data_IF_269667721551
#
_entry.id   IF_269667721551
#
_cell.length_a   1.000
_cell.length_b   1.000
_cell.length_c   1.000
_cell.angle_alpha   90.00
_cell.angle_beta   90.00
_cell.angle_gamma   90.00
#
_symmetry.space_group_name_H-M   'P 1'
#
loop_
_entity.id
_entity.type
_entity.pdbx_description
1 polymer ?
#
# COMPACT_ATOMS: atom_id res chain seq x y z
N UNK A 1 10.89 -10.62 19.59
CA UNK A 1 11.21 -9.95 18.43
C UNK A 1 9.75 -9.79 18.02
N UNK A 2 9.41 -8.22 17.44
CA UNK A 2 7.90 -8.00 17.05
C UNK A 2 7.74 -9.32 15.76
N UNK A 3 7.01 -10.06 15.64
CA UNK A 3 6.13 -10.79 14.47
C UNK A 3 5.12 -10.53 13.69
N UNK A 4 5.12 -9.92 12.22
CA UNK A 4 3.84 -9.59 11.67
C UNK A 4 2.76 -10.70 11.50
N UNK A 5 1.36 -9.83 11.96
CA UNK A 5 0.19 -11.42 12.29
C UNK A 5 -0.35 -11.83 10.90
N UNK A 6 -0.80 -10.49 10.64
CA UNK A 6 -1.48 -10.28 9.27
C UNK A 6 -1.16 -8.80 8.40
N UNK A 7 -1.72 -9.27 7.38
CA UNK A 7 -1.83 -7.44 6.57
C UNK A 7 -2.68 -7.44 5.54
N UNK A 8 -3.62 -6.45 5.55
CA UNK A 8 -4.83 -6.11 4.70
C UNK A 8 -4.48 -4.58 3.61
N UNK A 9 -4.23 -5.16 2.64
CA UNK A 9 -4.13 -4.03 1.49
C UNK A 9 -5.95 -3.47 0.87
N UNK A 10 -6.20 -2.69 0.21
CA UNK A 10 -7.14 -2.17 0.02
C UNK A 10 -6.59 -1.04 -1.28
N UNK A 11 -7.30 -0.74 -2.25
CA UNK A 11 -6.92 0.32 -3.00
C UNK A 11 -8.08 1.40 -2.56
N UNK A 12 -7.12 2.37 -2.48
CA UNK A 12 -7.80 4.62 -2.20
C UNK A 12 -7.02 4.87 -3.11
N UNK A 13 -7.40 6.53 -3.17
CA UNK A 13 -7.30 7.66 -3.83
C UNK A 13 -6.46 8.31 -3.42
N UNK A 14 -5.34 9.08 -4.20
CA UNK A 14 -4.45 9.92 -3.52
C UNK A 14 -5.05 11.33 -3.83
N UNK A 15 -4.43 12.10 -3.17
CA UNK A 15 -4.88 13.55 -3.46
C UNK A 15 -5.38 14.44 -4.64
N UNK A 16 -4.65 13.33 -6.27
CA UNK A 16 -4.98 13.84 -7.27
C UNK A 16 -5.98 12.84 -8.48
N UNK A 17 -6.86 12.32 -7.64
CA UNK A 17 -7.98 11.07 -7.42
C UNK A 17 -7.15 10.06 -8.31
N UNK A 18 -5.73 9.42 -8.64
CA UNK A 18 -5.36 8.58 -8.82
C UNK A 18 -5.28 7.36 -7.88
N UNK A 19 -5.57 6.19 -8.39
CA UNK A 19 -5.40 4.91 -7.59
C UNK A 19 -4.28 4.86 -6.93
N UNK A 20 -4.32 4.61 -5.26
CA UNK A 20 -3.00 3.76 -4.65
C UNK A 20 -3.35 2.73 -3.67
N UNK A 21 -2.36 2.28 -3.32
CA UNK A 21 -2.68 1.40 -2.21
C UNK A 21 -2.43 1.26 -0.74
N UNK A 22 -3.62 1.44 0.49
CA UNK A 22 -2.64 1.41 1.69
C UNK A 22 -3.10 0.18 2.58
N UNK A 23 -2.43 -0.27 3.30
CA UNK A 23 -2.22 -1.58 4.10
C UNK A 23 -2.44 -0.82 5.32
N UNK A 24 -3.75 -1.96 6.34
CA UNK A 24 -3.49 -2.44 7.71
C UNK A 24 -1.86 -3.73 7.82
N UNK A 25 -1.49 -3.68 8.85
CA UNK A 25 -1.08 -4.59 9.51
C UNK A 25 -1.18 -4.80 10.90
N UNK A 26 -0.82 -5.80 11.23
CA UNK A 26 -0.67 -5.94 12.77
C UNK A 26 0.24 -7.03 12.82
N UNK A 27 0.98 -6.98 14.22
CA UNK A 27 1.97 -7.80 15.13
C UNK A 27 1.61 -8.48 16.09
N UNK A 28 2.22 -9.42 16.68
CA UNK A 28 1.86 -10.61 17.46
C UNK A 28 1.67 -9.67 18.48
N UNK A 29 2.53 -8.92 19.05
CA UNK A 29 2.13 -7.70 20.49
C UNK A 29 0.83 -6.92 20.42
N UNK A 30 0.24 -7.19 19.11
CA UNK A 30 -1.35 -6.70 19.02
C UNK A 30 -1.50 -4.88 18.97
N UNK A 31 0.18 -4.52 18.19
CA UNK A 31 -0.12 -3.21 17.42
C UNK A 31 -0.86 -3.40 16.45
N UNK A 32 -1.57 -1.95 16.04
CA UNK A 32 -1.84 -1.97 14.51
C UNK A 32 -1.11 -0.69 13.77
N UNK A 33 -0.83 -0.89 12.60
CA UNK A 33 -0.15 0.38 11.93
C UNK A 33 -1.27 0.16 10.33
N UNK A 34 -1.45 1.84 10.02
CA UNK A 34 -2.18 1.61 8.82
C UNK A 34 -0.74 2.49 7.95
N UNK A 35 -0.58 2.36 6.87
CA UNK A 35 0.12 3.49 5.47
C UNK A 35 -0.65 3.49 4.30
N UNK A 36 -0.29 4.43 3.81
CA UNK A 36 -0.71 4.57 2.52
C UNK A 36 0.66 4.70 1.70
N UNK A 37 0.71 4.49 0.04
CA UNK A 37 1.80 5.00 -0.64
C UNK A 37 1.75 5.85 -1.39
N UNK A 38 2.57 6.98 -1.33
CA UNK A 38 2.34 8.18 -2.30
C UNK A 38 2.24 7.84 -3.48
N UNK A 39 1.45 7.95 -5.04
CA UNK A 39 1.40 7.77 -6.17
C UNK A 39 2.88 9.36 -6.70
N UNK A 40 4.20 8.60 -6.90
CA UNK A 40 4.71 9.09 -7.49
C UNK A 40 4.41 9.04 -9.27
N UNK A 41 5.12 9.79 -9.73
CA UNK A 41 5.15 9.46 -11.42
C UNK A 41 5.60 8.26 -11.87
N UNK A 42 4.94 7.69 -11.67
CA UNK A 42 5.00 5.69 -11.83
C UNK A 42 4.84 5.16 -13.40
N UNK A 43 4.32 6.75 -13.68
CA UNK A 43 3.75 6.61 -15.46
C UNK A 43 4.95 6.79 -16.65
N UNK A 44 5.85 5.90 -16.17
CA UNK A 44 6.80 5.59 -17.27
C UNK A 44 6.00 3.97 -17.63
N UNK A 45 5.48 4.70 -18.74
CA UNK A 45 5.16 3.68 -19.98
C UNK A 45 6.06 2.23 -19.62
N UNK A 46 4.95 1.45 -19.12
CA UNK A 46 5.46 0.10 -19.27
C UNK A 46 4.13 -0.28 -20.33
N UNK A 47 4.94 0.27 -21.77
CA UNK A 47 3.84 -0.84 -22.89
C UNK A 47 4.25 -2.00 -22.59
N UNK A 48 3.08 -2.96 -22.28
CA UNK A 48 2.88 -4.07 -22.50
C UNK A 48 4.02 -4.41 -23.95
N UNK A 49 4.90 -4.92 -24.16
CA UNK A 49 6.04 -5.74 -24.88
C UNK A 49 5.40 -7.09 -25.33
N UNK A 50 4.67 -7.17 -26.28
CA UNK A 50 3.72 -8.04 -26.88
C UNK A 50 5.16 -9.32 -26.75
#
# INVERSE_FOLDING_TARGET
MPKIKYLKARQILDSRGSPTVEVDMSIDDGQIFRASVPSGASQVNMKQLN
#
